data_IF_989211945960
#
_entry.id   IF_989211945960
#
_cell.length_a   1.000
_cell.length_b   1.000
_cell.length_c   1.000
_cell.angle_alpha   90.00
_cell.angle_beta   90.00
_cell.angle_gamma   90.00
#
_symmetry.space_group_name_H-M   'P 1'
#
loop_
_entity.id
_entity.type
_entity.pdbx_description
1 polymer ?
#
# COMPACT_ATOMS: atom_id res chain seq x y z
N UNK A 1 -15.42 -26.31 -2.84
CA UNK A 1 -15.60 -25.65 -1.45
C UNK A 1 -14.59 -26.03 -0.60
N UNK A 2 -13.71 -27.29 -1.07
CA UNK A 2 -12.76 -27.63 -0.20
C UNK A 2 -11.38 -27.42 -0.54
N UNK A 3 -11.20 -27.35 -2.01
CA UNK A 3 -10.02 -27.24 -2.67
C UNK A 3 -9.08 -25.65 -2.43
N UNK A 4 -10.34 -24.80 -2.28
CA UNK A 4 -9.96 -23.51 -2.06
C UNK A 4 -9.78 -22.78 -0.08
N UNK A 5 -10.27 -23.97 0.36
CA UNK A 5 -10.90 -23.86 2.20
C UNK A 5 -9.05 -24.62 2.65
N UNK A 6 -8.71 -25.38 1.87
CA UNK A 6 -7.89 -26.09 2.68
C UNK A 6 -6.04 -25.39 1.97
N UNK A 7 -6.42 -25.07 0.60
CA UNK A 7 -5.19 -24.76 -0.02
C UNK A 7 -5.29 -23.27 0.48
N UNK A 8 -6.01 -22.43 0.35
CA UNK A 8 -5.58 -20.60 0.67
C UNK A 8 -5.65 -20.40 2.43
N UNK A 9 -6.78 -21.04 3.13
CA UNK A 9 -6.61 -20.65 4.53
C UNK A 9 -6.35 -21.59 5.03
N UNK A 10 -6.05 -22.75 4.63
CA UNK A 10 -4.87 -23.53 5.42
C UNK A 10 -5.44 -24.70 6.47
N UNK A 11 -6.94 -25.10 6.20
CA UNK A 11 -7.72 -25.48 6.30
C UNK A 11 -8.61 -24.86 7.56
N UNK A 12 -9.36 -26.08 8.35
CA UNK A 12 -9.71 -25.16 10.04
C UNK A 12 -8.91 -24.81 10.85
N UNK A 13 -8.04 -24.83 10.87
CA UNK A 13 -7.08 -24.08 11.77
C UNK A 13 -6.50 -22.63 11.49
N UNK A 14 -6.21 -22.64 10.51
CA UNK A 14 -5.66 -21.40 10.00
C UNK A 14 -6.88 -20.60 9.44
N UNK A 15 -8.20 -21.04 9.13
CA UNK A 15 -9.54 -19.75 8.86
C UNK A 15 -9.77 -19.65 10.42
N UNK A 16 -9.38 -20.28 11.37
CA UNK A 16 -9.13 -19.31 12.67
C UNK A 16 -8.52 -18.54 13.33
N UNK A 17 -7.36 -18.84 12.77
CA UNK A 17 -5.92 -18.00 13.25
C UNK A 17 -6.50 -16.80 12.05
N UNK A 18 -6.72 -16.61 10.85
CA UNK A 18 -7.00 -15.67 10.23
C UNK A 18 -8.34 -14.81 10.83
N UNK A 19 -9.40 -15.78 11.26
CA UNK A 19 -11.05 -14.79 11.96
C UNK A 19 -10.19 -14.26 13.24
N UNK A 20 -9.75 -14.67 14.09
CA UNK A 20 -9.14 -14.23 15.62
C UNK A 20 -7.97 -13.01 15.41
N UNK A 21 -7.56 -12.98 14.03
CA UNK A 21 -6.26 -11.68 13.86
C UNK A 21 -7.07 -10.14 13.04
N UNK A 22 -8.46 -11.21 12.02
CA UNK A 22 -9.26 -10.06 12.28
C UNK A 22 -10.12 -9.37 13.08
N UNK A 23 -10.54 -9.83 14.40
CA UNK A 23 -10.95 -9.86 15.24
C UNK A 23 -10.35 -8.99 16.25
N UNK A 24 -8.87 -9.44 16.01
CA UNK A 24 -7.95 -8.64 16.97
C UNK A 24 -7.55 -7.10 16.51
N UNK A 25 -7.62 -7.02 15.42
CA UNK A 25 -7.24 -6.16 14.47
C UNK A 25 -8.19 -5.14 14.51
N UNK A 26 -9.43 -5.35 14.25
CA UNK A 26 -10.15 -4.64 13.86
C UNK A 26 -11.64 -4.36 14.78
N UNK A 27 -11.69 -5.11 15.61
CA UNK A 27 -12.57 -4.78 16.72
C UNK A 27 -11.89 -4.67 18.57
N UNK A 28 -11.01 -5.66 18.82
CA UNK A 28 -10.21 -5.32 19.85
C UNK A 28 -9.21 -4.36 20.19
N UNK A 29 -8.50 -3.66 18.92
CA UNK A 29 -7.64 -2.91 19.36
C UNK A 29 -8.31 -1.20 18.99
N UNK A 30 -9.47 -0.81 17.93
CA UNK A 30 -9.69 0.21 17.90
C UNK A 30 -10.79 0.29 19.62
N UNK A 31 -11.34 -0.87 19.94
CA UNK A 31 -12.37 -0.23 21.25
C UNK A 31 -11.21 -0.57 22.34
N UNK A 32 -10.21 -0.81 22.65
CA UNK A 32 -9.57 -0.55 23.90
C UNK A 32 -8.37 -0.08 24.16
N UNK A 33 -7.69 0.86 22.85
CA UNK A 33 -6.96 1.76 22.54
C UNK A 33 -6.97 3.10 22.65
N UNK A 34 -6.56 3.96 23.03
CA UNK A 34 -6.26 5.12 22.85
C UNK A 34 -5.87 5.38 21.23
N UNK A 35 -6.34 6.75 20.78
CA UNK A 35 -6.17 7.13 19.47
C UNK A 35 -4.48 7.47 19.21
N UNK A 36 -3.33 7.81 20.28
CA UNK A 36 -2.13 7.96 19.77
C UNK A 36 -1.82 6.32 19.70
N UNK A 37 -1.99 5.43 20.37
CA UNK A 37 -1.47 3.96 20.72
C UNK A 37 -1.89 3.64 19.70
N UNK A 38 -3.02 3.53 19.21
CA UNK A 38 -3.85 3.19 17.63
C UNK A 38 -3.08 3.33 16.39
N UNK A 39 -2.97 4.65 16.22
CA UNK A 39 -2.37 5.31 15.60
C UNK A 39 -0.69 4.13 15.37
N UNK A 40 0.01 4.53 16.71
CA UNK A 40 1.42 3.81 16.74
C UNK A 40 1.52 2.79 15.99
N UNK A 41 0.72 1.32 16.40
CA UNK A 41 0.24 0.14 15.99
C UNK A 41 -0.29 -0.18 14.83
N UNK A 42 -0.68 0.87 14.00
CA UNK A 42 -1.28 0.92 12.69
C UNK A 42 0.26 1.05 12.09
N UNK A 43 0.42 2.25 12.31
CA UNK A 43 2.31 2.46 11.71
C UNK A 43 3.05 1.08 11.56
N UNK A 44 3.10 0.24 13.02
CA UNK A 44 4.01 -0.45 13.53
C UNK A 44 3.77 -2.30 12.56
N UNK A 45 2.40 -2.33 12.50
CA UNK A 45 1.96 -3.05 11.45
C UNK A 45 2.28 -3.03 9.74
N UNK A 46 1.81 -1.56 9.31
CA UNK A 46 2.64 -1.70 8.20
C UNK A 46 4.34 -1.80 8.02
N UNK A 47 4.72 -1.28 9.06
CA UNK A 47 6.11 -2.10 8.46
C UNK A 47 6.13 -3.70 9.04
N UNK A 48 5.44 -4.18 9.76
CA UNK A 48 5.30 -5.54 9.81
C UNK A 48 4.83 -6.24 8.28
N UNK A 49 3.92 -5.85 7.67
CA UNK A 49 4.01 -6.59 6.50
C UNK A 49 5.33 -6.14 5.05
N UNK A 50 5.91 -5.05 5.23
CA UNK A 50 6.88 -4.46 4.43
C UNK A 50 8.01 -6.15 5.17
N UNK A 51 8.45 -6.29 6.31
CA UNK A 51 9.64 -7.16 6.84
C UNK A 51 8.67 -8.52 5.83
N UNK A 52 7.54 -8.86 6.41
CA UNK A 52 7.06 -10.03 6.12
C UNK A 52 7.11 -10.49 4.26
N UNK A 53 6.88 -9.67 3.78
CA UNK A 53 6.95 -9.53 1.87
C UNK A 53 9.19 -9.68 1.59
N UNK A 54 9.62 -8.83 2.71
CA UNK A 54 11.24 -9.55 2.52
C UNK A 54 11.46 -11.06 2.58
N UNK A 55 10.77 -11.61 3.72
CA UNK A 55 10.72 -12.92 4.58
C UNK A 55 10.32 -13.83 3.54
N UNK A 56 8.92 -13.62 2.12
CA UNK A 56 8.93 -14.13 1.72
C UNK A 56 9.39 -13.76 0.28
N UNK A 57 9.72 -13.36 -0.01
CA UNK A 57 10.58 -12.82 -1.24
C UNK A 57 11.93 -13.30 -1.19
N UNK A 58 12.61 -13.41 -0.29
CA UNK A 58 14.40 -13.78 0.11
C UNK A 58 14.39 -14.74 0.37
N UNK A 59 13.65 -15.05 1.75
CA UNK A 59 13.62 -16.29 2.33
C UNK A 59 12.91 -17.45 2.20
N UNK A 60 11.29 -17.39 1.68
CA UNK A 60 11.22 -18.37 0.87
C UNK A 60 11.40 -18.66 -0.55
N UNK A 61 11.14 -17.61 -1.25
CA UNK A 61 11.82 -17.24 -2.47
C UNK A 61 13.05 -17.46 -2.81
N UNK A 62 14.26 -17.35 -1.89
CA UNK A 62 15.60 -16.76 -2.55
C UNK A 62 16.06 -16.03 -3.58
N UNK A 63 14.98 -15.24 -3.67
CA UNK A 63 15.49 -14.01 -4.48
C UNK A 63 15.69 -12.85 -3.44
N UNK A 64 16.85 -11.88 -3.39
CA UNK A 64 16.65 -10.72 -2.39
C UNK A 64 16.52 -9.70 -3.31
N UNK A 65 15.20 -9.24 -3.41
CA UNK A 65 14.67 -7.96 -3.81
C UNK A 65 15.23 -6.68 -2.58
N UNK A 66 15.26 -5.84 -3.20
CA UNK A 66 15.52 -4.36 -2.25
C UNK A 66 14.77 -2.98 -2.56
N UNK A 67 13.63 -3.99 -3.59
CA UNK A 67 12.80 -2.70 -3.88
C UNK A 67 11.40 -2.76 -4.00
N UNK A 68 10.94 -4.08 -2.96
CA UNK A 68 10.05 -4.48 -2.59
C UNK A 68 8.62 -3.44 -2.23
N UNK A 69 9.60 -2.52 -0.86
CA UNK A 69 8.47 -1.55 -0.27
C UNK A 69 8.11 -0.54 -1.57
N UNK A 70 8.58 -0.30 -2.90
CA UNK A 70 7.76 0.28 -3.42
C UNK A 70 6.83 0.10 -3.89
N UNK A 71 6.35 -1.32 -4.00
CA UNK A 71 4.85 -1.73 -4.41
C UNK A 71 3.68 -1.59 -2.94
N UNK A 72 4.20 -1.52 -1.81
CA UNK A 72 3.69 -1.21 -0.93
C UNK A 72 3.60 -0.05 -0.74
N UNK A 73 4.17 0.95 -1.33
CA UNK A 73 4.33 2.75 -1.04
C UNK A 73 3.39 3.20 -2.35
N UNK A 74 3.44 2.47 -3.49
CA UNK A 74 2.17 2.35 -4.92
C UNK A 74 0.67 2.63 -4.33
N UNK A 75 0.40 1.11 -3.17
CA UNK A 75 -0.64 1.18 -3.01
C UNK A 75 -1.41 1.60 -1.79
N UNK A 76 -0.27 2.24 -0.52
CA UNK A 76 -0.38 2.95 0.26
C UNK A 76 -0.99 4.76 -0.32
N UNK A 77 -0.08 4.82 -1.52
CA UNK A 77 -0.22 6.04 -2.37
C UNK A 77 -1.61 6.31 -2.58
N UNK A 78 -2.21 5.46 -3.08
CA UNK A 78 -3.62 5.43 -3.84
C UNK A 78 -4.79 5.44 -2.78
N UNK A 79 -4.51 4.39 -1.17
CA UNK A 79 -5.28 5.51 -0.43
C UNK A 79 -4.88 6.52 -0.15
N UNK A 80 -4.25 7.04 0.43
CA UNK A 80 -3.62 8.22 0.52
C UNK A 80 -4.50 9.31 0.14
N UNK A 81 -4.58 9.00 -1.55
CA UNK A 81 -5.14 10.07 -1.92
C UNK A 81 -6.55 10.06 -1.92
N UNK A 82 -7.34 8.93 -1.75
CA UNK A 82 -8.76 8.89 -1.47
C UNK A 82 -9.33 9.31 0.04
N UNK A 83 -8.66 8.90 0.78
CA UNK A 83 -8.28 9.74 2.68
C UNK A 83 -7.88 11.28 2.77
N UNK A 84 -6.83 11.31 1.67
CA UNK A 84 -6.79 12.97 1.78
C UNK A 84 -8.05 13.76 0.66
N UNK A 85 -9.05 13.38 -0.19
CA UNK A 85 -9.74 13.55 -0.75
C UNK A 85 -10.96 13.55 0.30
N UNK A 86 -11.49 12.77 0.63
CA UNK A 86 -12.52 12.71 2.38
C UNK A 86 -12.05 13.29 3.15
N UNK A 87 -11.08 13.84 3.55
CA UNK A 87 -10.43 14.72 4.26
C UNK A 87 -10.93 16.21 3.95
N UNK A 88 -10.71 16.38 2.86
CA UNK A 88 -10.50 18.40 1.54
C UNK A 88 -11.88 18.47 1.75
N UNK A 89 -12.93 18.31 2.09
CA UNK A 89 -14.31 18.88 2.58
C UNK A 89 -13.99 20.04 2.91
N UNK A 90 -15.00 20.75 1.94
CA UNK A 90 -14.78 23.22 1.84
C UNK A 90 -15.06 23.38 3.20
N UNK A 91 -15.64 22.36 4.20
CA UNK A 91 -16.20 23.20 5.76
C UNK A 91 -14.64 22.81 6.34
N UNK A 92 -13.61 21.42 6.46
CA UNK A 92 -12.82 21.16 6.86
C UNK A 92 -11.48 21.80 6.35
N UNK A 93 -11.74 22.23 5.39
CA UNK A 93 -10.86 23.25 4.58
C UNK A 93 -10.98 24.58 4.31
N UNK A 94 -12.18 25.48 5.38
CA UNK A 94 -12.27 26.81 5.31
C UNK A 94 -10.71 27.65 5.65
N UNK A 95 -10.07 27.20 6.43
CA UNK A 95 -8.55 27.51 6.88
C UNK A 95 -7.59 27.90 5.69
N UNK A 96 -7.16 27.35 4.63
CA UNK A 96 -7.02 27.26 2.96
C UNK A 96 -7.46 28.67 2.24
N UNK A 97 -6.23 28.75 1.44
CA UNK A 97 -6.81 29.58 0.40
C UNK A 97 -7.60 29.53 -0.65
N UNK A 98 -7.71 28.12 -0.66
CA UNK A 98 -8.60 27.29 -1.84
C UNK A 98 -9.22 26.02 -1.25
N UNK A 99 -10.36 26.45 -0.61
CA UNK A 99 -11.31 25.19 0.33
C UNK A 99 -11.66 24.39 -0.91
N UNK A 100 -11.51 23.12 -0.15
CA UNK A 100 -12.01 21.72 -1.36
C UNK A 100 -11.12 20.86 -1.72
N UNK A 101 -9.72 21.67 -1.41
CA UNK A 101 -8.25 20.60 -2.24
C UNK A 101 -7.54 20.41 -0.97
N UNK A 102 -7.04 18.91 -1.04
CA UNK A 102 -5.85 18.47 -0.33
C UNK A 102 -4.77 19.87 0.42
N UNK A 103 -4.74 19.94 1.17
CA UNK A 103 -4.06 20.97 1.99
C UNK A 103 -2.53 21.32 1.61
N UNK A 104 -1.93 20.22 1.12
CA UNK A 104 -0.24 20.19 0.60
C UNK A 104 -0.69 20.79 -1.20
N UNK A 105 -1.69 21.07 -1.50
CA UNK A 105 -2.21 21.04 -3.35
C UNK A 105 -2.12 22.62 -2.86
N UNK A 106 -3.06 22.83 -2.20
CA UNK A 106 -3.28 24.54 -1.75
C UNK A 106 -2.18 25.27 -0.92
N UNK A 107 -0.78 24.47 -0.70
CA UNK A 107 0.41 24.92 -0.88
C UNK A 107 1.14 25.14 -1.55
N UNK A 108 1.21 24.45 -2.53
CA UNK A 108 1.73 24.05 -3.81
C UNK A 108 0.59 25.24 -5.08
N UNK A 109 0.12 26.39 -4.52
CA UNK A 109 -0.49 26.96 -5.08
C UNK A 109 -1.09 26.17 -6.52
N UNK A 110 -2.18 25.55 -6.00
CA UNK A 110 -2.95 24.65 -7.33
C UNK A 110 -4.26 25.64 -6.85
N UNK A 111 -4.63 25.64 -8.02
CA UNK A 111 -5.94 25.88 -7.50
C UNK A 111 -7.22 25.15 -7.84
N UNK A 112 -6.94 23.99 -8.73
CA UNK A 112 -7.59 23.17 -9.12
C UNK A 112 -7.69 21.84 -8.66
N UNK A 113 -8.70 20.67 -8.28
CA UNK A 113 -8.25 19.49 -8.08
C UNK A 113 -7.51 18.84 -9.51
N UNK A 114 -6.64 18.61 -9.77
CA UNK A 114 -5.67 17.92 -10.97
C UNK A 114 -6.64 16.54 -11.91
N UNK A 115 -7.13 16.36 -13.05
CA UNK A 115 -8.06 15.31 -13.19
C UNK A 115 -7.97 14.06 -13.10
N UNK A 116 -6.59 13.97 -12.73
CA UNK A 116 -6.40 12.16 -12.41
C UNK A 116 -6.13 11.49 -10.71
N UNK A 117 -6.81 13.03 -9.85
CA UNK A 117 -7.24 12.66 -8.50
C UNK A 117 -8.77 12.46 -8.30
N UNK A 118 -9.26 12.95 -9.57
CA UNK A 118 -10.83 13.24 -9.59
C UNK A 118 -11.34 11.40 -9.44
N UNK A 119 -10.90 10.92 -9.98
CA UNK A 119 -11.53 9.33 -9.74
C UNK A 119 -11.19 8.51 -8.77
N UNK A 120 -10.39 9.38 -7.10
CA UNK A 120 -10.02 9.09 -6.16
C UNK A 120 -10.85 9.47 -5.02
N UNK A 121 -12.05 10.65 -5.85
CA UNK A 121 -13.24 10.32 -4.78
C UNK A 121 -13.72 9.33 -4.14
N UNK A 122 -14.03 8.14 -5.08
CA UNK A 122 -14.85 7.12 -4.94
C UNK A 122 -13.69 5.70 -4.50
N UNK A 123 -13.74 5.03 -2.88
CA UNK A 123 -13.39 4.36 -2.13
C UNK A 123 -13.01 3.18 -2.83
N UNK A 124 -14.43 2.62 -3.97
CA UNK A 124 -14.05 1.46 -5.19
C UNK A 124 -12.79 1.62 -5.72
N UNK A 125 -12.59 2.81 -6.27
CA UNK A 125 -11.42 3.46 -7.77
C UNK A 125 -9.78 3.45 -6.90
N UNK A 126 -9.93 3.66 -5.17
CA UNK A 126 -8.79 3.66 -4.75
C UNK A 126 -8.88 2.25 -4.51
N UNK A 127 -9.44 1.21 -4.01
CA UNK A 127 -9.66 -0.20 -3.62
C UNK A 127 -9.11 -1.23 -4.86
N UNK A 128 -9.44 -0.59 -6.08
CA UNK A 128 -8.71 -1.08 -7.53
C UNK A 128 -7.51 -0.46 -7.77
N UNK A 129 -6.88 0.67 -7.89
CA UNK A 129 -5.52 1.14 -8.24
C UNK A 129 -4.60 0.44 -6.79
N UNK A 130 -5.07 -0.12 -5.41
CA UNK A 130 -4.32 -0.80 -4.61
C UNK A 130 -3.88 -2.14 -5.51
N UNK A 131 -4.72 -2.71 -5.98
CA UNK A 131 -4.25 -3.91 -6.71
C UNK A 131 -3.62 -4.13 -8.00
N UNK A 132 -4.44 -2.81 -8.70
CA UNK A 132 -3.86 -3.07 -10.12
C UNK A 132 -2.63 -2.20 -10.12
N UNK A 133 -2.65 -0.93 -10.04
CA UNK A 133 -1.20 -0.36 -10.37
C UNK A 133 -0.09 -0.65 -9.93
N UNK A 134 0.06 -1.82 -8.26
CA UNK A 134 1.33 -1.83 -7.90
C UNK A 134 1.57 -3.17 -9.04
N UNK A 135 0.57 -4.34 -9.22
CA UNK A 135 0.68 -5.43 -9.93
C UNK A 135 0.81 -4.88 -11.66
N UNK A 136 0.54 -4.07 -12.20
CA UNK A 136 0.58 -3.45 -13.70
C UNK A 136 2.24 -2.98 -13.89
N UNK A 137 3.11 -2.41 -12.39
CA UNK A 137 3.95 -1.89 -12.30
C UNK A 137 5.04 -3.19 -12.39
N UNK A 138 4.84 -4.18 -10.92
CA UNK A 138 5.24 -5.47 -11.14
C UNK A 138 5.59 -6.17 -12.47
N UNK A 139 4.47 -5.96 -13.24
CA UNK A 139 4.41 -6.96 -14.22
C UNK A 139 5.22 -6.03 -15.32
N UNK A 140 5.11 -5.15 -15.38
CA UNK A 140 6.08 -4.42 -16.47
C UNK A 140 7.74 -4.74 -15.99
N UNK A 141 8.07 -4.73 -14.84
CA UNK A 141 9.41 -4.94 -14.29
C UNK A 141 9.53 -6.37 -14.46
N UNK A 142 8.48 -7.18 -13.75
CA UNK A 142 9.47 -8.55 -13.63
C UNK A 142 9.15 -9.31 -15.04
N UNK A 143 8.55 -8.90 -16.38
CA UNK A 143 8.40 -9.07 -17.62
C UNK A 143 9.58 -9.13 -18.40
N UNK A 144 10.02 -8.00 -17.94
CA UNK A 144 11.20 -7.11 -18.70
C UNK A 144 12.34 -8.20 -17.59
N UNK A 145 12.52 -8.31 -16.65
CA UNK A 145 13.54 -8.83 -15.99
C UNK A 145 13.44 -10.51 -15.96
N UNK A 146 12.60 -11.38 -16.54
CA UNK A 146 11.92 -12.58 -16.51
C UNK A 146 12.86 -12.64 -18.05
N UNK A 147 11.95 -12.39 -18.79
CA UNK A 147 12.91 -12.45 -20.49
C UNK A 147 14.23 -12.02 -20.76
N UNK A 148 15.02 -11.47 -19.72
CA UNK A 148 16.20 -11.13 -19.98
C UNK A 148 16.88 -12.36 -18.98
N UNK A 149 16.45 -13.42 -18.23
CA UNK A 149 16.74 -14.40 -17.22
C UNK A 149 17.36 -13.94 -16.04
N UNK A 150 17.17 -12.63 -15.11
CA UNK A 150 18.33 -11.82 -15.00
C UNK A 150 17.87 -12.61 -13.40
N UNK A 151 18.99 -12.98 -12.61
CA UNK A 151 19.17 -13.76 -11.11
C UNK A 151 20.27 -13.05 -10.52
N UNK A 152 19.78 -13.77 -9.15
CA UNK A 152 21.16 -13.68 -8.28
C UNK A 152 21.33 -11.94 -7.79
N UNK A 153 22.48 -11.25 -7.64
CA UNK A 153 22.73 -9.97 -7.28
C UNK A 153 22.18 -8.94 -8.46
N UNK A 154 22.06 -9.30 -9.84
CA UNK A 154 21.69 -8.45 -10.81
C UNK A 154 20.22 -7.95 -10.27
N UNK A 155 19.18 -9.01 -9.63
CA UNK A 155 18.25 -8.52 -9.41
C UNK A 155 17.74 -7.43 -8.28
N UNK A 156 18.69 -7.78 -7.02
CA UNK A 156 18.82 -6.87 -6.03
C UNK A 156 19.36 -5.40 -6.68
N UNK A 157 20.19 -5.32 -7.03
CA UNK A 157 20.97 -3.76 -8.22
C UNK A 157 19.21 -3.49 -8.55
N UNK A 158 18.59 -4.22 -9.70
CA UNK A 158 17.91 -3.18 -10.02
C UNK A 158 16.51 -2.77 -9.52
N UNK A 159 16.24 -4.05 -8.70
CA UNK A 159 14.87 -3.54 -7.86
C UNK A 159 15.46 -2.20 -6.89
N UNK A 160 16.54 -2.28 -6.17
CA UNK A 160 17.26 -0.88 -5.72
C UNK A 160 17.37 0.18 -6.56
N UNK A 161 17.60 0.15 -7.95
CA UNK A 161 17.54 1.50 -8.47
C UNK A 161 16.75 1.96 -8.78
N UNK A 162 15.59 1.03 -8.87
CA UNK A 162 14.00 1.31 -9.26
C UNK A 162 13.54 1.75 -7.85
N UNK A 163 13.59 1.44 -6.87
CA UNK A 163 13.45 2.29 -5.37
C UNK A 163 14.19 3.69 -5.50
N UNK A 164 15.34 3.41 -5.26
CA UNK A 164 16.08 5.05 -5.47
C UNK A 164 15.23 6.17 -6.49
N UNK A 165 15.07 5.29 -8.06
CA UNK A 165 14.56 6.07 -8.70
C UNK A 165 12.98 7.41 -8.15
N UNK A 166 12.26 6.08 -7.83
CA UNK A 166 11.10 6.42 -7.20
C UNK A 166 11.09 7.47 -6.42
N UNK A 167 12.11 6.99 -4.65
CA UNK A 167 12.62 7.93 -4.09
C UNK A 167 12.78 9.48 -4.12
N UNK A 168 13.29 9.37 -5.79
CA UNK A 168 13.86 10.92 -6.24
C UNK A 168 12.47 11.38 -6.95
N UNK A 169 11.44 10.68 -7.44
CA UNK A 169 11.01 11.35 -8.63
C UNK A 169 9.24 11.76 -7.60
N UNK A 170 9.45 11.25 -6.39
CA UNK A 170 7.97 10.89 -5.65
C UNK A 170 8.55 11.72 -4.25
#
# INVERSE_FOLDING_TARGET
>A
MSFFYERFLGGKNGAYGFIILAVLILIVLPLTLDLFRLNLIGKYLTYAFAAVSLVLLWGYGGILSLGQGVFFGLGGYAMAMFLKLEASDPENTAIQSTPGIPDFMDWNQLTELPWFWVPFEHLWVAILAILVVPAVFAFIIGYSMFKRRVGGVYFAIITQVIAVILTVLI
#
